data_IF_420435970651
#
_entry.id   IF_420435970651
#
_cell.length_a   1.000
_cell.length_b   1.000
_cell.length_c   1.000
_cell.angle_alpha   90.00
_cell.angle_beta   90.00
_cell.angle_gamma   90.00
#
_symmetry.space_group_name_H-M   'P 1'
#
loop_
_entity.id
_entity.type
_entity.pdbx_description
1 polymer ?
#
# COMPACT_ATOMS: atom_id res chain seq x y z
N UNK A 1 -23.43 -19.57 -5.86
CA UNK A 1 -23.07 -20.52 -6.95
C UNK A 1 -22.11 -20.52 -7.61
N UNK A 2 -21.43 -21.56 -8.15
CA UNK A 2 -20.01 -21.51 -8.98
C UNK A 2 -20.47 -20.25 -9.91
N UNK A 3 -21.46 -20.21 -10.66
CA UNK A 3 -21.46 -19.08 -11.85
C UNK A 3 -21.31 -17.75 -11.37
N UNK A 4 -22.04 -17.35 -9.82
CA UNK A 4 -22.16 -16.37 -9.43
C UNK A 4 -20.00 -15.58 -9.14
N UNK A 5 -19.57 -16.82 -8.43
CA UNK A 5 -18.24 -16.49 -8.18
C UNK A 5 -17.25 -16.52 -9.17
N UNK A 6 -17.75 -17.39 -10.37
CA UNK A 6 -17.01 -16.68 -11.89
C UNK A 6 -17.44 -15.09 -12.12
N UNK A 7 -18.44 -14.81 -11.98
CA UNK A 7 -18.68 -13.29 -12.41
C UNK A 7 -18.08 -12.24 -11.40
N UNK A 8 -18.09 -12.79 -10.48
CA UNK A 8 -17.14 -12.03 -9.43
C UNK A 8 -15.79 -12.14 -9.21
N UNK A 9 -15.16 -13.12 -9.66
CA UNK A 9 -13.77 -13.12 -10.22
C UNK A 9 -13.16 -12.06 -11.47
N UNK A 10 -13.99 -11.41 -12.63
CA UNK A 10 -13.95 -10.68 -14.07
C UNK A 10 -13.24 -9.40 -12.90
N UNK A 11 -12.29 -9.66 -14.03
CA UNK A 11 -11.25 -8.33 -13.44
C UNK A 11 -12.27 -7.11 -13.86
N UNK A 12 -13.50 -7.15 -14.42
CA UNK A 12 -14.36 -5.90 -14.66
C UNK A 12 -15.56 -5.28 -13.43
N UNK A 13 -15.43 -6.50 -12.88
CA UNK A 13 -16.35 -6.15 -11.75
C UNK A 13 -16.14 -4.80 -10.92
N UNK A 14 -17.46 -4.15 -10.70
CA UNK A 14 -17.27 -2.72 -10.20
C UNK A 14 -16.45 -2.38 -9.23
N UNK A 15 -16.07 -3.26 -7.95
CA UNK A 15 -15.17 -2.86 -7.15
C UNK A 15 -14.23 -3.38 -7.31
N UNK A 16 -13.29 -4.50 -8.21
CA UNK A 16 -12.32 -4.97 -8.56
C UNK A 16 -11.77 -3.55 -9.25
N UNK A 17 -12.27 -3.12 -10.30
CA UNK A 17 -12.43 -2.23 -10.81
C UNK A 17 -12.19 -0.63 -9.98
N UNK A 18 -12.59 -0.44 -8.95
CA UNK A 18 -12.02 0.77 -8.20
C UNK A 18 -11.30 0.35 -7.53
N UNK A 19 -10.53 -0.54 -7.03
CA UNK A 19 -9.73 -1.28 -6.32
C UNK A 19 -8.11 -1.13 -6.98
N UNK A 20 -8.84 -1.65 -8.45
CA UNK A 20 -7.32 -1.34 -9.67
C UNK A 20 -6.92 0.53 -9.61
N UNK A 21 -8.02 0.86 -9.70
CA UNK A 21 -7.79 2.47 -9.68
C UNK A 21 -7.95 3.59 -8.41
N UNK A 22 -8.34 3.24 -7.56
CA UNK A 22 -8.04 3.91 -6.30
C UNK A 22 -6.94 3.44 -5.37
N UNK A 23 -6.37 2.27 -5.21
CA UNK A 23 -5.90 1.19 -4.27
C UNK A 23 -4.95 0.33 -5.29
N UNK A 24 -3.98 0.55 -6.31
CA UNK A 24 -3.45 -0.69 -7.42
C UNK A 24 -2.80 -1.40 -6.64
N UNK A 25 -1.99 -0.77 -5.55
CA UNK A 25 -1.03 -1.83 -4.53
C UNK A 25 -1.94 -2.96 -4.11
N UNK A 26 -3.40 -2.56 -3.14
CA UNK A 26 -3.78 -3.79 -2.70
C UNK A 26 -4.32 -4.17 -3.78
N UNK A 27 -4.93 -3.96 -5.05
CA UNK A 27 -5.48 -4.57 -6.27
C UNK A 27 -4.22 -5.50 -6.40
N UNK A 28 -3.06 -5.40 -6.54
CA UNK A 28 -1.58 -6.06 -6.96
C UNK A 28 -1.69 -7.16 -6.34
N UNK A 29 -1.11 -6.89 -4.52
CA UNK A 29 -1.34 -7.80 -3.67
C UNK A 29 -2.57 -8.68 -3.67
N UNK A 30 -4.13 -8.37 -3.74
CA UNK A 30 -4.80 -9.62 -3.77
C UNK A 30 -4.75 -10.30 -4.75
N UNK A 31 -4.55 -10.08 -6.22
CA UNK A 31 -4.02 -11.15 -7.27
C UNK A 31 -3.32 -12.07 -6.52
N UNK A 32 -2.02 -11.70 -6.12
CA UNK A 32 -0.91 -12.78 -5.25
C UNK A 32 -1.51 -13.43 -4.89
N UNK A 33 -2.46 -13.37 -3.69
CA UNK A 33 -2.96 -13.66 -2.63
C UNK A 33 -4.06 -14.92 -3.35
N UNK A 34 -5.02 -14.78 -4.33
CA UNK A 34 -5.78 -15.34 -4.79
C UNK A 34 -5.21 -16.16 -5.94
N UNK A 35 -3.92 -16.41 -6.17
CA UNK A 35 -3.18 -17.45 -7.05
C UNK A 35 -2.42 -18.27 -5.86
N UNK A 36 -2.18 -17.65 -5.09
CA UNK A 36 -1.45 -18.42 -3.62
C UNK A 36 -3.23 -19.54 -2.86
N UNK A 37 -4.13 -18.70 -2.80
CA UNK A 37 -5.59 -19.25 -1.90
C UNK A 37 -5.72 -20.34 -2.65
N UNK A 38 -5.92 -20.29 -3.96
CA UNK A 38 -6.65 -20.98 -5.22
C UNK A 38 -5.63 -22.66 -5.07
N UNK A 39 -4.61 -22.11 -5.11
CA UNK A 39 -3.56 -23.26 -5.23
C UNK A 39 -3.71 -24.31 -3.82
N UNK A 40 -3.66 -23.12 -3.17
CA UNK A 40 -4.16 -24.03 -1.60
C UNK A 40 -5.11 -24.70 -1.58
N UNK A 41 -6.14 -24.18 -1.44
CA UNK A 41 -7.51 -24.97 -1.50
C UNK A 41 -7.59 -25.84 -2.85
N UNK A 42 -6.93 -25.73 -3.82
CA UNK A 42 -7.04 -27.13 -4.60
C UNK A 42 -6.32 -28.34 -4.22
N UNK A 43 -5.17 -27.69 -3.51
CA UNK A 43 -4.15 -29.21 -3.05
C UNK A 43 -4.96 -29.71 -1.51
N UNK A 44 -5.85 -29.19 -0.87
CA UNK A 44 -6.49 -29.87 0.20
C UNK A 44 -7.82 -30.07 -0.24
N UNK A 45 -8.38 -30.14 -1.26
CA UNK A 45 -9.70 -30.06 -2.01
C UNK A 45 -10.64 -29.46 -1.17
N UNK A 46 -10.45 -28.17 -0.59
CA UNK A 46 -11.38 -26.90 -0.59
C UNK A 46 -11.80 -27.04 -1.89
N UNK A 47 -12.47 -25.37 -1.75
CA UNK A 47 -12.95 -24.30 -3.03
C UNK A 47 -12.14 -23.33 -3.36
N UNK A 48 -11.51 -24.04 -4.32
CA UNK A 48 -9.91 -23.20 -4.87
C UNK A 48 -11.32 -21.79 -5.04
N UNK A 49 -12.24 -21.92 -6.43
CA UNK A 49 -12.85 -20.57 -6.94
C UNK A 49 -13.52 -19.80 -5.70
N UNK A 50 -13.85 -19.84 -4.71
CA UNK A 50 -14.30 -19.47 -3.31
C UNK A 50 -13.10 -18.81 -2.99
N UNK A 51 -11.78 -19.47 -2.86
CA UNK A 51 -10.56 -19.26 -1.74
C UNK A 51 -10.16 -17.75 -2.67
N UNK A 52 -10.07 -17.87 -4.20
CA UNK A 52 -9.63 -17.22 -5.21
C UNK A 52 -10.23 -15.79 -4.84
N UNK A 53 -12.06 -15.94 -5.44
CA UNK A 53 -12.80 -14.75 -5.37
C UNK A 53 -12.33 -13.71 -3.94
N UNK A 54 -12.69 -14.95 -2.82
CA UNK A 54 -12.58 -14.38 -1.49
C UNK A 54 -11.40 -13.46 -0.98
N UNK A 55 -10.42 -14.04 -1.84
CA UNK A 55 -8.78 -13.30 -2.03
C UNK A 55 -9.14 -11.88 -3.12
N UNK A 56 -9.78 -11.69 -3.89
CA UNK A 56 -9.85 -10.33 -4.82
C UNK A 56 -10.41 -9.48 -3.60
N UNK A 57 -11.13 -10.04 -3.10
CA UNK A 57 -12.23 -9.07 -2.36
C UNK A 57 -11.60 -8.80 -0.75
N UNK A 58 -11.07 -9.37 0.02
CA UNK A 58 -10.63 -9.44 1.35
C UNK A 58 -10.31 -8.39 1.53
N UNK A 59 -9.52 -7.19 1.04
CA UNK A 59 -8.83 -6.11 1.30
C UNK A 59 -9.96 -4.62 0.88
N UNK A 60 -10.89 -4.77 0.20
CA UNK A 60 -12.04 -3.83 -0.26
C UNK A 60 -11.79 -3.11 0.44
N UNK A 61 -11.83 -2.54 1.94
CA UNK A 61 -12.28 -2.03 2.79
C UNK A 61 -11.10 -1.14 2.83
N UNK A 62 -9.93 -1.10 2.30
CA UNK A 62 -9.04 -0.68 2.48
C UNK A 62 -9.33 0.76 0.93
N UNK A 63 -9.91 0.92 0.19
CA UNK A 63 -10.31 1.77 -0.54
C UNK A 63 -11.01 3.03 0.07
N UNK A 64 -11.26 3.13 1.50
CA UNK A 64 -11.73 3.80 2.11
C UNK A 64 -11.07 4.92 2.55
N UNK A 65 -9.37 4.02 3.23
CA UNK A 65 -8.18 4.80 3.48
C UNK A 65 -6.63 4.39 2.39
N UNK A 66 -6.54 4.42 1.13
CA UNK A 66 -5.63 3.55 0.48
C UNK A 66 -4.49 3.95 1.31
N UNK A 67 -3.97 5.35 0.65
CA UNK A 67 -2.85 5.86 1.11
C UNK A 67 -2.46 5.37 2.56
N UNK A 68 -2.73 5.48 3.84
CA UNK A 68 -2.53 4.43 5.06
C UNK A 68 -2.08 2.68 4.93
N UNK A 69 -2.80 2.16 3.39
CA UNK A 69 -1.59 1.46 3.05
C UNK A 69 -0.73 1.31 2.75
N UNK A 70 0.87 0.51 3.06
CA UNK A 70 1.87 0.75 2.58
C UNK A 70 2.10 0.39 0.90
N UNK A 71 1.70 -0.66 0.21
CA UNK A 71 1.73 -0.81 -0.75
C UNK A 71 0.93 0.08 -1.83
N UNK A 72 0.21 1.46 -0.89
CA UNK A 72 -0.59 2.23 -1.77
C UNK A 72 0.04 3.60 -1.49
N UNK A 73 1.11 3.99 -0.72
CA UNK A 73 2.12 4.85 -0.74
C UNK A 73 2.84 5.03 -1.56
N UNK A 74 3.10 6.50 -2.23
CA UNK A 74 4.21 7.11 -3.24
C UNK A 74 5.41 7.56 -2.34
N UNK A 75 5.39 7.56 -1.46
CA UNK A 75 7.13 7.95 -0.34
C UNK A 75 6.10 8.34 0.78
N UNK A 76 5.21 9.62 1.51
CA UNK A 76 4.96 9.90 2.60
C UNK A 76 4.12 8.90 3.09
N UNK A 77 4.43 8.56 3.98
CA UNK A 77 3.34 7.43 5.22
C UNK A 77 2.71 8.13 5.78
N UNK A 78 1.45 8.49 6.12
CA UNK A 78 1.01 9.05 6.88
C UNK A 78 0.80 8.42 8.59
N UNK A 79 1.35 7.49 8.31
CA UNK A 79 1.31 7.03 10.04
C UNK A 79 2.36 7.54 10.94
N UNK A 80 3.27 8.39 10.09
CA UNK A 80 4.80 8.48 10.61
C UNK A 80 4.41 10.04 11.60
N UNK A 81 3.07 10.48 10.98
CA UNK A 81 2.22 11.79 12.34
C UNK A 81 1.46 11.24 12.88
N UNK A 82 0.72 10.06 12.84
CA UNK A 82 -0.33 9.92 13.71
C UNK A 82 0.40 8.73 15.01
N UNK A 83 -0.90 9.01 15.73
CA UNK A 83 -1.26 8.29 16.83
C UNK A 83 -0.18 7.30 17.13
N UNK A 84 0.12 5.71 17.21
CA UNK A 84 -0.22 4.87 17.16
C UNK A 84 -1.49 4.28 17.80
N UNK A 85 -2.20 4.54 17.85
CA UNK A 85 -3.26 3.85 18.63
C UNK A 85 -4.54 4.25 17.69
N UNK A 86 -4.35 5.72 17.27
CA UNK A 86 -5.27 6.21 16.15
C UNK A 86 -4.92 5.30 14.59
N UNK A 87 -3.62 5.04 14.27
CA UNK A 87 -3.36 4.08 12.93
C UNK A 87 -3.44 2.96 13.14
N UNK A 88 -3.17 2.27 14.42
CA UNK A 88 -4.01 0.95 14.58
C UNK A 88 -5.22 0.83 13.85
N UNK A 89 -6.47 1.78 14.91
CA UNK A 89 -7.41 1.84 14.29
C UNK A 89 -7.94 1.71 13.26
N UNK A 90 -7.16 2.56 12.00
CA UNK A 90 -7.37 3.14 10.94
C UNK A 90 -7.10 1.62 10.22
N UNK A 91 -6.30 0.62 10.23
CA UNK A 91 -5.58 -0.48 9.66
C UNK A 91 -6.84 -1.24 10.29
N UNK A 92 -7.02 -1.64 11.40
CA UNK A 92 -8.14 -2.61 11.69
C UNK A 92 -9.75 -2.63 11.45
N UNK A 93 -9.87 -1.17 11.33
CA UNK A 93 -11.36 -1.04 10.70
C UNK A 93 -11.36 -1.42 9.48
N UNK A 94 -10.18 -1.93 8.46
CA UNK A 94 -10.58 -1.84 7.03
C UNK A 94 -11.48 -3.46 6.26
N UNK A 95 -11.36 -4.23 7.71
CA UNK A 95 -12.47 -5.94 7.31
C UNK A 95 -13.51 -5.19 7.37
N UNK A 96 -14.43 -3.97 9.01
CA UNK A 96 -15.66 -3.49 8.60
C UNK A 96 -16.15 -2.85 7.88
N UNK A 97 -14.93 -1.79 7.09
CA UNK A 97 -15.46 -0.83 5.97
C UNK A 97 -14.86 -1.80 4.63
N UNK A 98 -14.78 -3.09 4.95
CA UNK A 98 -14.69 -4.12 3.52
C UNK A 98 -15.90 -4.69 3.64
N UNK A 99 -16.72 -4.80 4.78
CA UNK A 99 -18.06 -5.47 5.27
C UNK A 99 -18.78 -5.37 4.76
N UNK A 100 -18.77 -3.69 5.08
CA UNK A 100 -19.71 -2.39 4.90
C UNK A 100 -20.18 -2.08 3.14
N UNK A 101 -18.86 -2.23 2.25
CA UNK A 101 -18.66 -1.97 1.19
C UNK A 101 -19.15 -3.66 0.18
N UNK A 102 -19.21 -4.73 0.76
CA UNK A 102 -19.18 -5.96 -0.06
C UNK A 102 -21.33 -6.15 0.54
N UNK A 103 -21.48 -5.55 1.98
CA UNK A 103 -22.87 -5.45 1.94
C UNK A 103 -23.62 -4.50 0.97
N UNK A 104 -22.66 -3.25 0.50
CA UNK A 104 -23.62 -2.27 -0.45
C UNK A 104 -23.53 -2.72 -1.64
N UNK A 105 -22.44 -3.55 -2.52
CA UNK A 105 -22.80 -4.38 -3.65
C UNK A 105 -23.19 -5.85 -3.74
N UNK A 106 -23.80 -6.21 -3.06
CA UNK A 106 -24.43 -7.54 -2.48
C UNK A 106 -23.71 -8.49 -2.93
N UNK A 107 -22.69 -8.67 -2.18
CA UNK A 107 -21.55 -9.74 -2.34
C UNK A 107 -22.18 -10.81 -1.47
N UNK A 108 -21.84 -12.01 -1.42
CA UNK A 108 -22.21 -12.89 -1.01
C UNK A 108 -21.75 -13.48 0.56
N UNK A 109 -22.42 -14.23 1.04
CA UNK A 109 -22.07 -14.33 2.49
C UNK A 109 -21.22 -14.63 3.00
N UNK A 110 -20.37 -15.90 2.11
CA UNK A 110 -19.01 -16.36 1.81
C UNK A 110 -18.19 -15.66 1.78
N UNK A 111 -17.82 -14.41 0.89
CA UNK A 111 -17.41 -13.88 0.64
C UNK A 111 -17.29 -12.27 1.55
N UNK A 112 -18.50 -12.03 2.45
CA UNK A 112 -18.12 -11.37 3.51
C UNK A 112 -17.32 -11.63 4.97
N UNK A 113 -17.56 -12.89 5.17
CA UNK A 113 -17.35 -14.06 6.29
C UNK A 113 -15.75 -13.81 5.43
N UNK A 114 -15.51 -14.55 4.48
CA UNK A 114 -13.77 -13.65 4.46
C UNK A 114 -13.55 -12.52 5.03
N UNK A 115 -14.17 -11.53 4.48
CA UNK A 115 -13.39 -10.17 4.57
C UNK A 115 -13.39 -9.84 6.17
N UNK A 116 -14.52 -10.26 7.21
CA UNK A 116 -14.06 -10.64 8.40
C UNK A 116 -13.01 -11.24 9.58
N UNK A 117 -13.07 -12.41 8.38
CA UNK A 117 -12.13 -13.18 9.10
C UNK A 117 -10.32 -13.64 8.62
N UNK A 118 -9.96 -12.70 7.20
CA UNK A 118 -8.99 -13.08 7.18
C UNK A 118 -7.86 -12.52 7.89
N UNK A 119 -7.83 -11.81 8.91
CA UNK A 119 -7.06 -11.18 9.89
C UNK A 119 -7.74 -11.73 11.20
N UNK A 120 -8.72 -12.31 11.86
CA UNK A 120 -8.94 -13.22 13.15
C UNK A 120 -9.19 -11.56 13.62
N UNK A 121 -8.03 -12.24 15.52
CA UNK A 121 -8.09 -11.11 16.23
C UNK A 121 -6.97 -10.62 16.02
N UNK A 122 -5.79 -10.86 15.63
CA UNK A 122 -4.63 -10.70 15.23
C UNK A 122 -3.79 -9.49 15.70
N UNK A 123 -3.00 -8.94 16.49
CA UNK A 123 -2.57 -7.72 16.32
C UNK A 123 -1.86 -7.20 15.77
N UNK A 124 -2.33 -5.70 15.70
CA UNK A 124 -1.12 -4.86 14.36
C UNK A 124 0.53 -4.56 15.45
N UNK A 125 1.48 -5.69 15.27
CA UNK A 125 2.37 -5.72 15.98
C UNK A 125 2.96 -4.66 16.09
N UNK A 126 3.03 -3.94 15.03
CA UNK A 126 4.42 -2.97 14.49
C UNK A 126 3.64 -1.62 15.43
N UNK A 127 2.27 -1.12 15.42
CA UNK A 127 1.85 0.15 16.22
C UNK A 127 2.01 -0.33 17.82
N UNK A 128 1.31 -1.66 18.09
CA UNK A 128 1.59 -2.02 19.41
C UNK A 128 3.93 -1.65 19.94
N UNK A 129 4.31 -2.14 19.50
CA UNK A 129 5.67 -1.43 19.48
C UNK A 129 6.05 -0.23 19.41
N UNK A 130 5.20 0.43 18.36
CA UNK A 130 5.48 2.06 18.70
C UNK A 130 5.12 2.48 19.76
N UNK A 131 3.47 2.14 20.31
CA UNK A 131 2.90 2.62 21.27
C UNK A 131 4.36 2.31 22.64
N UNK A 132 4.60 0.83 22.30
CA UNK A 132 5.20 0.67 23.97
C UNK A 132 6.80 1.92 23.76
N UNK A 133 7.26 2.08 22.79
CA UNK A 133 8.81 3.07 22.58
C UNK A 133 8.08 4.63 23.02
N UNK A 134 7.21 4.55 22.97
CA UNK A 134 6.72 5.85 23.18
C UNK A 134 6.01 6.14 24.80
N UNK A 135 5.68 5.09 25.27
CA UNK A 135 4.91 4.70 26.70
C UNK A 135 6.02 5.75 28.14
N UNK A 136 7.35 5.20 27.55
CA UNK A 136 8.50 5.80 29.12
C UNK A 136 7.94 5.04 29.80
N UNK A 137 7.78 3.25 29.31
CA UNK A 137 7.68 2.21 30.65
C UNK A 137 6.40 2.11 31.58
N UNK A 138 5.47 2.91 30.77
CA UNK A 138 4.08 2.98 30.84
C UNK A 138 3.41 1.39 30.86
N UNK A 139 2.43 1.08 31.12
CA UNK A 139 1.78 -0.46 30.39
C UNK A 139 1.25 0.09 29.33
N UNK A 140 1.24 -0.32 27.86
CA UNK A 140 0.31 -0.56 27.02
C UNK A 140 -0.41 -2.20 26.89
N UNK A 141 -1.79 -1.95 26.96
CA UNK A 141 -2.57 -3.18 26.22
C UNK A 141 -2.37 -3.47 24.78
N UNK A 142 -1.93 -4.70 24.43
CA UNK A 142 -2.43 -5.13 23.41
C UNK A 142 -3.68 -5.12 22.78
N UNK A 143 -4.55 -5.52 23.78
CA UNK A 143 -5.66 -5.55 23.02
C UNK A 143 -6.35 -3.83 22.58
N UNK A 144 -5.66 -3.28 23.05
CA UNK A 144 -6.31 -1.81 21.96
C UNK A 144 -5.54 -2.17 20.77
N UNK A 145 -4.70 -2.86 20.09
CA UNK A 145 -4.21 -3.06 18.64
C UNK A 145 -4.72 -4.57 17.76
N UNK A 146 -5.72 -4.90 18.44
CA UNK A 146 -6.07 -6.24 17.77
C UNK A 146 -7.02 -5.83 16.90
N UNK A 147 -7.14 -6.58 15.69
CA UNK A 147 -8.40 -7.15 14.99
C UNK A 147 -9.81 -7.27 15.87
N UNK A 148 -10.99 -6.53 15.87
CA UNK A 148 -11.96 -7.22 15.82
C UNK A 148 -12.68 -8.08 15.40
N UNK A 149 -12.49 -8.92 14.54
CA UNK A 149 -12.23 -10.02 13.88
C UNK A 149 -12.55 -11.30 13.93
N UNK A 150 -13.59 -12.12 13.47
CA UNK A 150 -13.79 -13.28 14.09
C UNK A 150 -12.46 -14.16 13.15
N UNK A 151 -11.75 -15.62 14.19
CA UNK A 151 -11.06 -16.14 13.52
C UNK A 151 -11.65 -17.25 12.72
N UNK A 152 -11.00 -17.47 11.62
CA UNK A 152 -11.32 -18.41 10.66
C UNK A 152 -12.33 -19.47 10.46
N UNK A 153 -13.65 -19.46 10.05
CA UNK A 153 -14.15 -20.63 10.53
C UNK A 153 -14.50 -21.56 9.43
N UNK A 154 -13.93 -21.16 7.97
CA UNK A 154 -14.01 -22.05 6.77
C UNK A 154 -12.37 -22.13 7.08
N UNK A 155 -12.43 -23.39 5.66
CA UNK A 155 -10.91 -23.48 4.73
C UNK A 155 -10.36 -22.82 3.67
N UNK A 156 -11.49 -22.00 3.80
CA UNK A 156 -11.21 -20.97 2.80
C UNK A 156 -10.54 -19.57 3.10
N UNK A 157 -11.17 -19.19 4.22
CA UNK A 157 -11.31 -18.09 5.16
C UNK A 157 -9.99 -18.29 5.57
N UNK A 158 -9.37 -19.40 6.47
CA UNK A 158 -7.92 -19.51 6.84
C UNK A 158 -7.19 -19.85 5.69
N UNK A 159 -6.85 -20.24 4.37
CA UNK A 159 -6.57 -20.37 3.30
C UNK A 159 -5.78 -18.90 2.89
N UNK A 160 -6.63 -18.03 2.91
CA UNK A 160 -6.64 -16.66 2.56
C UNK A 160 -6.15 -15.67 3.98
N UNK A 161 -6.44 -16.16 4.96
CA UNK A 161 -5.56 -15.39 6.10
C UNK A 161 -3.95 -15.95 5.95
N UNK A 162 -3.77 -16.84 5.58
CA UNK A 162 -2.32 -17.61 5.21
C UNK A 162 -1.73 -16.92 4.24
N UNK A 163 -2.26 -17.20 3.25
CA UNK A 163 -1.92 -16.21 1.72
C UNK A 163 -1.50 -14.63 1.92
N UNK A 164 -2.52 -14.10 2.66
CA UNK A 164 -2.48 -12.62 3.16
C UNK A 164 -1.17 -12.41 3.93
N UNK A 165 -0.46 -13.26 5.38
CA UNK A 165 0.16 -13.22 5.81
C UNK A 165 1.74 -13.16 4.89
N UNK A 166 1.32 -14.78 4.19
CA UNK A 166 2.84 -14.85 3.71
C UNK A 166 3.24 -13.78 2.36
N UNK A 167 2.07 -13.50 1.54
CA UNK A 167 2.39 -12.46 0.38
C UNK A 167 3.10 -11.13 1.15
N UNK A 168 2.43 -10.84 2.02
CA UNK A 168 2.81 -9.35 2.38
C UNK A 168 4.18 -9.79 3.24
N UNK A 169 4.51 -10.75 3.68
CA UNK A 169 5.68 -11.02 4.26
C UNK A 169 7.13 -11.12 3.75
N UNK A 170 6.84 -12.19 2.22
CA UNK A 170 7.90 -12.57 1.42
C UNK A 170 8.15 -11.30 0.77
N UNK A 171 7.00 -9.89 0.75
CA UNK A 171 7.43 -9.15 -0.46
C UNK A 171 8.40 -8.52 -0.23
N UNK A 172 8.70 -8.52 1.35
CA UNK A 172 9.94 -7.65 2.19
C UNK A 172 11.04 -8.54 2.62
N UNK A 173 11.68 -9.59 1.92
CA UNK A 173 12.51 -10.33 1.60
C UNK A 173 13.83 -9.77 0.45
N UNK A 174 14.57 -9.38 0.38
CA UNK A 174 15.65 -8.94 -0.20
C UNK A 174 16.31 -10.55 -0.66
N UNK A 175 16.27 -10.63 -1.89
CA UNK A 175 16.29 -11.61 -3.14
C UNK A 175 16.28 -12.95 -2.28
N UNK A 176 14.95 -13.24 -2.04
CA UNK A 176 14.47 -14.35 -1.45
C UNK A 176 14.94 -16.31 -2.08
N UNK A 177 15.72 -16.67 -1.55
CA UNK A 177 16.48 -17.92 -2.29
C UNK A 177 14.82 -19.06 -2.16
N UNK A 178 14.80 -20.42 -2.72
CA UNK A 178 13.53 -21.15 -2.73
C UNK A 178 13.57 -21.56 -0.92
N UNK A 179 15.00 -22.11 -0.19
CA UNK A 179 14.82 -22.19 0.96
C UNK A 179 14.55 -21.10 1.98
N UNK A 180 14.64 -19.98 1.76
CA UNK A 180 15.08 -18.40 2.35
C UNK A 180 12.97 -18.63 2.49
N UNK A 181 12.29 -18.38 1.09
CA UNK A 181 10.77 -18.96 1.39
C UNK A 181 9.97 -19.99 2.05
N UNK A 182 10.29 -20.80 1.69
CA UNK A 182 9.88 -22.61 2.75
C UNK A 182 10.10 -21.62 4.44
N UNK A 183 11.55 -21.63 4.80
CA UNK A 183 11.69 -21.24 6.22
C UNK A 183 10.57 -20.11 6.48
N UNK A 184 10.63 -19.27 5.87
CA UNK A 184 9.89 -18.19 6.20
C UNK A 184 8.08 -18.53 6.13
N UNK A 185 7.62 -19.13 5.13
CA UNK A 185 6.25 -19.54 5.22
C UNK A 185 6.54 -20.81 6.48
N UNK A 186 7.11 -21.43 6.73
CA UNK A 186 6.60 -22.33 7.89
C UNK A 186 6.64 -21.93 9.31
N UNK A 187 7.67 -20.58 9.48
CA UNK A 187 7.85 -19.96 10.33
C UNK A 187 6.11 -19.38 10.71
N UNK A 188 5.62 -18.63 9.53
CA UNK A 188 4.52 -17.84 9.75
C UNK A 188 3.40 -18.76 9.86
N UNK A 189 3.29 -19.55 9.08
CA UNK A 189 2.20 -20.45 9.80
C UNK A 189 2.48 -21.22 11.22
N UNK A 190 3.42 -21.38 11.57
CA UNK A 190 3.46 -21.91 13.03
C UNK A 190 2.68 -21.06 13.39
N UNK A 191 3.60 -19.61 13.61
CA UNK A 191 3.20 -18.75 14.36
C UNK A 191 1.81 -18.19 14.74
N UNK A 192 0.94 -18.39 13.63
CA UNK A 192 -0.42 -18.42 13.43
C UNK A 192 -1.24 -19.66 13.91
N UNK A 193 -0.85 -20.79 14.17
CA UNK A 193 -1.19 -22.12 14.64
C UNK A 193 -0.77 -21.44 16.68
N UNK A 194 0.31 -21.20 17.15
CA UNK A 194 0.64 -20.97 18.47
C UNK A 194 -0.21 -19.67 18.59
N UNK A 195 -0.65 -18.86 18.26
CA UNK A 195 -1.29 -17.35 18.26
C UNK A 195 -3.12 -18.42 18.64
N UNK A 196 -3.36 -19.22 17.60
CA UNK A 196 -4.28 -20.16 17.81
C UNK A 196 -5.59 -19.29 16.88
N UNK A 197 -4.53 -18.96 15.63
CA UNK A 197 -5.94 -18.28 14.51
C UNK A 197 -6.74 -19.47 13.71
N UNK A 198 -6.33 -20.49 13.85
CA UNK A 198 -6.52 -21.60 12.62
C UNK A 198 -7.95 -22.47 14.04
N UNK A 199 -7.55 -21.98 14.96
CA UNK A 199 -8.81 -23.12 16.02
C UNK A 199 -9.95 -23.55 15.86
N UNK A 200 -11.00 -22.21 15.12
CA UNK A 200 -12.18 -22.49 14.93
C UNK A 200 -12.22 -23.15 12.83
N UNK A 201 -11.05 -23.08 12.68
CA UNK A 201 -11.57 -23.42 11.17
C UNK A 201 -11.22 -25.30 11.39
N UNK A 202 -11.90 -25.63 9.67
CA UNK A 202 -11.57 -26.99 10.01
C UNK A 202 -10.29 -27.42 9.08
N UNK A 203 -9.36 -27.39 9.06
CA UNK A 203 -7.98 -27.59 8.75
C UNK A 203 -7.26 -28.50 9.58
N UNK A 204 -6.61 -29.56 9.40
CA UNK A 204 -6.01 -30.52 9.85
C UNK A 204 -4.45 -30.34 9.73
N UNK A 205 -3.95 -30.78 9.92
CA UNK A 205 -2.15 -30.56 10.66
C UNK A 205 -1.85 -30.98 8.74
N UNK A 206 -2.01 -31.90 8.31
CA UNK A 206 -2.13 -32.78 7.06
C UNK A 206 -2.07 -31.32 6.08
N UNK A 207 -3.71 -30.91 6.25
CA UNK A 207 -3.88 -29.52 5.08
C UNK A 207 -2.57 -28.54 4.82
N UNK A 208 -2.81 -27.89 6.52
CA UNK A 208 -1.86 -27.25 6.82
C UNK A 208 -0.27 -27.65 5.65
N UNK A 209 0.46 -28.66 6.27
CA UNK A 209 1.29 -28.99 5.01
C UNK A 209 1.19 -28.71 3.90
N UNK A 210 0.39 -29.42 3.48
CA UNK A 210 0.01 -29.48 2.06
C UNK A 210 -0.50 -28.03 1.58
N UNK A 211 -0.80 -26.50 2.38
CA UNK A 211 -0.69 -25.92 2.08
C UNK A 211 0.42 -25.02 2.04
N UNK A 212 1.92 -24.88 2.57
CA UNK A 212 3.02 -24.81 3.14
C UNK A 212 3.32 -24.98 1.64
N UNK A 213 3.18 -26.32 0.92
CA UNK A 213 4.11 -27.19 -0.24
C UNK A 213 3.45 -26.27 -1.38
N UNK A 214 2.19 -26.01 -1.66
CA UNK A 214 1.16 -24.99 -2.39
C UNK A 214 1.92 -23.65 -2.57
N UNK A 215 2.09 -23.08 -1.61
CA UNK A 215 2.56 -21.88 -1.38
C UNK A 215 3.95 -21.58 -1.90
N UNK A 216 5.10 -22.40 -1.35
CA UNK A 216 6.27 -22.51 -1.50
C UNK A 216 6.59 -22.80 -3.32
N UNK A 217 5.71 -23.86 -4.07
CA UNK A 217 5.52 -23.99 -5.39
C UNK A 217 5.30 -22.97 -6.02
N UNK A 218 4.06 -22.32 -5.89
CA UNK A 218 3.37 -20.53 -6.29
C UNK A 218 4.82 -19.50 -6.17
N UNK A 219 5.06 -19.30 -4.97
CA UNK A 219 6.16 -17.79 -5.32
C UNK A 219 7.66 -18.68 -5.96
N UNK A 220 8.07 -19.81 -5.73
CA UNK A 220 9.19 -20.12 -6.40
C UNK A 220 8.96 -20.20 -7.71
N UNK A 221 7.53 -20.48 -8.58
CA UNK A 221 7.54 -20.05 -9.98
C UNK A 221 7.33 -17.97 -10.10
N UNK A 222 6.86 -17.03 -9.37
CA UNK A 222 6.56 -15.92 -9.00
C UNK A 222 8.46 -15.26 -8.87
N UNK A 223 8.79 -15.74 -8.60
CA UNK A 223 10.48 -15.20 -8.09
C UNK A 223 11.54 -16.03 -8.78
N UNK A 224 11.25 -16.76 -9.84
CA UNK A 224 12.51 -17.31 -10.96
C UNK A 224 13.02 -16.22 -11.46
N UNK A 225 14.34 -16.51 -11.34
CA UNK A 225 15.77 -15.80 -11.75
C UNK A 225 15.14 -15.53 -12.98
N UNK A 226 14.84 -14.02 -13.46
CA UNK A 226 15.52 -12.91 -14.88
C UNK A 226 16.12 -13.83 -15.28
N UNK A 227 16.18 -14.37 -15.95
CA UNK A 227 17.53 -14.75 -17.20
C UNK A 227 17.89 -13.54 -17.62
N UNK A 228 19.18 -13.28 -16.72
CA UNK A 228 19.77 -11.94 -17.58
C UNK A 228 20.05 -12.71 -19.27
N UNK A 229 19.47 -11.78 -20.03
CA UNK A 229 19.66 -11.81 -21.62
C UNK A 229 20.83 -11.14 -21.95
N UNK A 230 21.68 -11.86 -22.32
CA UNK A 230 23.04 -11.07 -22.25
C UNK A 230 22.81 -10.04 -23.35
N UNK A 231 23.08 -8.59 -22.85
CA UNK A 231 23.10 -7.85 -23.42
C UNK A 231 23.92 -7.83 -24.96
N UNK A 232 23.09 -7.89 -25.99
CA UNK A 232 23.05 -8.40 -27.15
C UNK A 232 23.91 -6.85 -27.27
N UNK A 233 24.91 -6.55 -27.80
CA UNK A 233 25.32 -4.74 -28.53
C UNK A 233 24.94 -5.13 -29.93
N UNK A 234 23.57 -4.89 -30.02
CA UNK A 234 23.08 -4.48 -31.58
C UNK A 234 23.42 -3.40 -31.84
N UNK A 235 24.79 -3.41 -32.84
CA UNK A 235 25.38 -2.45 -33.80
C UNK A 235 24.08 -0.90 -34.08
N UNK A 236 23.86 0.05 -33.52
CA UNK A 236 22.29 0.79 -33.47
C UNK A 236 22.35 0.47 -35.26
N UNK A 237 20.74 0.43 -35.70
CA UNK A 237 20.58 0.67 -37.07
C UNK A 237 21.01 1.88 -37.40
N UNK A 238 21.69 1.86 -38.66
CA UNK A 238 22.02 3.26 -38.71
C UNK A 238 20.23 3.76 -39.47
N UNK A 239 20.08 5.22 -38.87
CA UNK A 239 19.08 5.52 -39.44
C UNK A 239 18.92 5.96 -41.13
N UNK A 240 17.77 5.39 -41.88
CA UNK A 240 17.17 5.35 -42.78
C UNK A 240 17.82 6.76 -43.30
N UNK A 241 17.88 6.89 -44.77
CA UNK A 241 17.46 8.37 -45.02
C UNK A 241 16.62 8.96 -45.43
N UNK A 242 15.49 8.34 -45.13
CA UNK A 242 13.84 8.68 -44.85
C UNK A 242 14.15 9.46 -43.32
N UNK A 243 14.08 8.68 -42.85
CA UNK A 243 14.13 9.24 -40.76
C UNK A 243 15.00 10.58 -41.09
N UNK A 244 15.97 10.67 -41.30
CA UNK A 244 16.69 12.09 -41.24
C UNK A 244 16.32 12.72 -41.87
N UNK A 245 15.74 12.87 -43.30
CA UNK A 245 14.81 14.12 -43.84
C UNK A 245 13.52 13.97 -43.38
N UNK A 246 12.74 12.96 -42.51
CA UNK A 246 11.51 13.68 -41.80
C UNK A 246 11.70 14.48 -40.65
N UNK A 247 13.29 14.34 -39.77
CA UNK A 247 13.43 14.88 -39.19
C UNK A 247 14.11 16.44 -39.38
N UNK A 248 14.40 16.33 -40.20
CA UNK A 248 14.59 17.83 -41.12
C UNK A 248 13.60 18.75 -41.54
N UNK A 249 13.05 17.84 -42.00
CA UNK A 249 11.58 18.77 -42.44
C UNK A 249 10.71 19.23 -41.53
N UNK A 250 10.13 18.53 -40.14
CA UNK A 250 10.09 18.86 -38.95
C UNK A 250 10.65 19.64 -38.30
N UNK A 251 12.08 19.88 -38.31
CA UNK A 251 12.78 21.12 -37.39
C UNK A 251 12.24 22.55 -38.44
N UNK A 252 12.38 22.01 -39.82
CA UNK A 252 12.15 23.12 -40.74
C UNK A 252 10.67 23.86 -40.91
N UNK A 253 9.73 22.91 -40.82
CA UNK A 253 8.39 23.10 -40.19
C UNK A 253 8.46 24.35 -38.93
N UNK A 254 8.85 23.21 -37.71
CA UNK A 254 8.69 23.96 -36.49
C UNK A 254 9.61 25.61 -36.20
N UNK A 255 10.61 26.10 -37.21
CA UNK A 255 10.87 27.22 -37.36
C UNK A 255 10.40 27.82 -38.29
N UNK A 256 9.54 27.55 -39.65
CA UNK A 256 8.60 28.46 -39.81
C UNK A 256 7.10 28.84 -39.29
N UNK A 257 6.65 28.30 -38.50
CA UNK A 257 5.66 28.30 -37.69
C UNK A 257 6.15 28.92 -36.84
N UNK A 258 7.30 29.25 -35.96
CA UNK A 258 7.99 30.36 -35.20
C UNK A 258 8.08 31.55 -35.57
N UNK A 259 8.80 31.92 -37.15
CA UNK A 259 8.81 32.77 -37.94
C UNK A 259 7.58 33.37 -38.09
N UNK A 260 6.07 32.71 -38.57
CA UNK A 260 5.20 33.25 -38.92
C UNK A 260 4.42 33.89 -37.52
N UNK A 261 4.74 33.09 -36.50
CA UNK A 261 4.75 33.78 -34.93
C UNK A 261 4.86 35.20 -34.53
N UNK A 262 6.14 35.23 -35.09
CA UNK A 262 6.60 36.20 -34.83
C UNK A 262 6.26 37.54 -35.87
N UNK A 263 6.61 37.17 -37.22
CA UNK A 263 5.53 37.82 -37.84
C UNK A 263 4.69 38.74 -37.99
N UNK A 264 3.64 37.84 -37.02
CA UNK A 264 2.11 38.15 -36.70
C UNK A 264 1.85 39.34 -35.77
N UNK A 265 2.95 38.70 -34.85
CA UNK A 265 3.25 40.04 -33.44
C UNK A 265 3.42 41.10 -34.17
N UNK A 266 4.57 41.07 -34.91
CA UNK A 266 5.15 42.33 -35.18
C UNK A 266 4.29 43.45 -36.29
N UNK A 267 3.04 42.64 -36.70
CA UNK A 267 2.19 43.50 -37.59
C UNK A 267 1.10 43.74 -36.76
N UNK A 268 0.76 43.81 -35.83
CA UNK A 268 -0.63 44.38 -34.81
C UNK A 268 -0.32 45.33 -33.87
N UNK A 269 -0.89 46.79 -33.88
CA UNK A 269 -0.16 47.42 -33.13
C UNK A 269 -0.88 47.44 -31.90
N UNK A 270 -1.75 46.87 -31.50
CA UNK A 270 -2.59 46.68 -30.43
C UNK A 270 -1.48 45.88 -29.48
N UNK A 271 -1.18 44.59 -30.23
CA UNK A 271 -0.36 43.80 -29.56
C UNK A 271 1.00 44.07 -28.90
N UNK A 272 1.70 45.41 -29.23
CA UNK A 272 2.72 46.24 -29.37
C UNK A 272 2.56 46.69 -27.87
N UNK A 273 1.08 47.17 -27.31
CA UNK A 273 0.98 47.83 -26.31
C UNK A 273 0.41 47.20 -25.31
N UNK A 274 -0.25 45.53 -25.20
CA UNK A 274 0.28 44.80 -24.13
C UNK A 274 1.29 44.77 -23.70
N UNK A 275 2.39 43.80 -24.35
CA UNK A 275 3.57 43.41 -24.25
C UNK A 275 4.27 44.44 -23.65
N UNK A 276 4.21 45.47 -23.71
CA UNK A 276 4.93 46.62 -23.36
C UNK A 276 4.47 46.88 -22.05
N UNK A 277 3.37 46.46 -21.54
CA UNK A 277 2.30 47.09 -20.36
C UNK A 277 2.85 45.47 -19.01
N UNK A 278 2.85 44.11 -19.71
CA UNK A 278 3.00 43.12 -19.08
C UNK A 278 4.41 43.51 -18.37
N UNK A 279 5.14 44.15 -19.27
CA UNK A 279 6.87 44.07 -18.70
C UNK A 279 6.89 45.23 -18.11
N UNK A 280 6.11 46.03 -18.04
CA UNK A 280 6.59 47.20 -17.01
C UNK A 280 5.52 46.93 -15.49
N UNK A 281 4.71 45.99 -15.73
CA UNK A 281 3.60 45.55 -14.56
C UNK A 281 4.95 44.33 -13.75
N UNK A 282 5.68 43.93 -14.15
CA UNK A 282 6.51 42.57 -14.13
C UNK A 282 7.80 43.56 -13.19
N UNK A 283 8.45 45.09 -13.63
CA UNK A 283 9.43 45.51 -13.42
C UNK A 283 9.07 46.63 -12.00
N UNK A 284 7.80 46.42 -11.85
CA UNK A 284 7.00 47.22 -10.51
C UNK A 284 6.80 46.31 -9.36
N UNK A 285 6.92 44.82 -9.25
CA UNK A 285 7.05 43.84 -8.69
C UNK A 285 7.66 42.97 -7.86
N UNK A 286 9.05 43.69 -7.88
CA UNK A 286 10.43 43.59 -7.37
C UNK A 286 10.22 44.18 -5.78
N UNK A 287 10.11 44.11 -4.86
CA UNK A 287 10.54 44.38 -3.33
C UNK A 287 12.25 45.14 -3.09
N UNK A 288 12.42 45.93 -3.03
CA UNK A 288 14.23 45.94 -2.81
C UNK A 288 13.94 45.73 -1.00
N UNK A 289 14.88 45.29 -0.52
CA UNK A 289 15.22 44.23 -0.19
C UNK A 289 15.81 45.33 0.86
N UNK A 290 15.50 46.21 1.56
CA UNK A 290 16.71 46.70 2.33
C UNK A 290 17.20 46.20 3.81
N UNK A 291 18.24 46.38 4.12
CA UNK A 291 18.94 45.58 5.63
C UNK A 291 18.58 46.09 6.67
N UNK A 292 17.46 45.54 7.16
CA UNK A 292 17.20 46.37 8.29
C UNK A 292 18.10 45.38 9.60
N UNK A 293 18.33 46.64 10.73
CA UNK A 293 19.04 46.24 11.98
C UNK A 293 18.76 45.39 13.00
N UNK A 294 19.62 45.19 13.74
CA UNK A 294 20.00 43.93 14.80
C UNK A 294 18.66 44.39 15.98
N UNK A 295 18.39 43.68 15.89
CA UNK A 295 17.26 43.77 16.98
C UNK A 295 17.49 43.12 18.44
N UNK A 296 17.57 44.13 19.66
CA UNK A 296 17.99 43.23 20.91
C UNK A 296 16.98 42.17 21.83
N UNK A 297 17.85 41.23 22.03
CA UNK A 297 17.01 40.33 22.79
C UNK A 297 16.36 41.08 23.76
N UNK A 298 14.93 40.43 24.70
CA UNK A 298 14.43 40.76 25.37
C UNK A 298 14.60 39.77 26.82
N UNK A 299 14.88 40.64 27.90
CA UNK A 299 15.05 40.39 29.05
C UNK A 299 13.78 39.03 29.28
N UNK A 300 14.80 37.78 29.94
CA UNK A 300 13.79 37.00 30.67
C UNK A 300 13.90 37.13 31.96
N UNK A 301 12.65 37.28 33.02
CA UNK A 301 12.30 38.02 34.56
C UNK A 301 12.52 36.44 35.23
N UNK A 302 13.91 36.34 36.22
CA UNK A 302 13.65 35.40 36.80
C UNK A 302 12.46 34.68 37.75
N UNK A 303 12.41 33.15 38.05
CA UNK A 303 11.28 32.98 39.06
C UNK A 303 11.62 33.11 40.40
N UNK A 304 10.95 33.27 41.09
CA UNK A 304 11.53 33.41 42.53
C UNK A 304 11.53 31.95 43.01
N UNK A 305 12.15 31.48 43.78
CA UNK A 305 12.52 30.28 44.86
C UNK A 305 11.64 29.79 45.42
N UNK A 306 11.35 28.21 45.22
CA UNK A 306 10.14 27.95 46.65
C UNK A 306 11.40 27.47 47.88
N UNK A 307 10.57 27.99 48.45
CA UNK A 307 11.23 27.26 49.96
C UNK A 307 11.14 25.81 50.55
N UNK A 308 12.43 25.44 51.26
CA UNK A 308 12.46 24.15 51.67
C UNK A 308 11.47 23.82 52.56
N UNK A 309 11.17 22.69 52.91
CA UNK A 309 10.47 22.12 54.17
C UNK A 309 10.99 21.28 54.61
N UNK A 310 11.47 21.15 55.67
CA UNK A 310 12.32 19.93 56.25
C UNK A 310 11.67 18.89 57.00
N UNK A 311 11.94 17.71 56.97
CA UNK A 311 11.86 16.40 57.34
C UNK A 311 11.77 16.47 58.66
N UNK A 312 10.32 15.47 59.35
CA UNK A 312 10.77 15.02 60.44
C UNK A 312 9.94 13.56 60.61
N UNK A 313 11.34 12.46 60.58
CA UNK A 313 10.80 11.28 61.04
C UNK A 313 9.76 10.98 62.15
N UNK A 314 9.00 10.06 62.07
CA UNK A 314 8.51 9.08 63.26
C UNK A 314 7.41 8.01 62.67
N UNK A 315 8.19 6.82 63.33
CA UNK A 315 7.12 5.62 63.58
C UNK A 315 7.10 4.71 62.47
#
# INVERSE_FOLDING_TARGET
>A
TPAKLLELANPNQPLLRRLLLEAPGTYHHAIVVANLAEAAAEKIGANPLLARTGAYFHDIGKLKRPLYFKENQMGDNPHDRTDPYVSAAIVTAHTRDGLALAQKYHLPPEIQTIIMEHHGDTPVMYFYHKALQMADGKPVDIADFRYDGQRPTTKESAIVMLADTIEAAVRSIPDPTPKAIEQFIERLVRGKLEDGQLSNSPLTLRDIDAICEAFCKVLNGVFHERIEYPTVNVPARPLVKAEKEAEKETKQMQAEIKAEKQAEVEKTPEVKAEAKAEKQAEAEKTPEVKPEAKAEKPDVPEKPAAPVEESEENT
#
